data_IF_175586691707
#
_entry.id   IF_175586691707
#
_cell.length_a   1.000
_cell.length_b   1.000
_cell.length_c   1.000
_cell.angle_alpha   90.00
_cell.angle_beta   90.00
_cell.angle_gamma   90.00
#
_symmetry.space_group_name_H-M   'P 1'
#
loop_
_entity.id
_entity.type
_entity.pdbx_description
1 polymer ?
#
# COMPACT_ATOMS: atom_id res chain seq x y z
N UNK A 1 -3.59 33.68 -12.28
CA UNK A 1 -3.11 34.23 -11.60
C UNK A 1 -3.55 32.79 -10.57
N UNK A 2 -3.15 31.58 -10.36
CA UNK A 2 -3.40 30.60 -9.34
C UNK A 2 -2.28 29.29 -10.13
N UNK A 3 -1.55 29.48 -9.79
CA UNK A 3 -0.46 28.24 -10.37
C UNK A 3 0.42 28.31 -9.23
N UNK A 4 0.75 29.53 -8.37
CA UNK A 4 1.55 29.19 -7.37
C UNK A 4 1.56 28.65 -6.09
N UNK A 5 0.33 28.09 -5.62
CA UNK A 5 -0.46 27.45 -4.42
C UNK A 5 0.27 26.18 -4.36
N UNK A 6 0.27 25.59 -5.27
CA UNK A 6 0.56 24.02 -5.56
C UNK A 6 2.26 23.60 -5.20
N UNK A 7 3.23 24.22 -5.65
CA UNK A 7 4.07 23.99 -5.34
C UNK A 7 4.99 23.79 -4.08
N UNK A 8 4.57 25.19 -3.36
CA UNK A 8 4.80 25.49 -1.97
C UNK A 8 4.97 24.60 -0.80
N UNK A 9 3.27 23.58 -1.31
CA UNK A 9 3.28 22.68 -0.02
C UNK A 9 4.03 21.13 -0.75
N UNK A 10 4.73 21.22 -1.76
CA UNK A 10 5.76 20.01 -2.22
C UNK A 10 7.05 20.06 -1.09
N UNK A 11 7.32 21.50 -0.93
CA UNK A 11 8.75 21.84 -0.64
C UNK A 11 8.82 21.60 0.66
N UNK A 12 8.08 21.80 1.64
CA UNK A 12 8.01 21.47 2.76
C UNK A 12 8.17 20.04 3.74
N UNK A 13 7.22 19.55 2.69
CA UNK A 13 7.64 17.88 3.25
C UNK A 13 8.90 17.15 2.59
N UNK A 14 9.80 17.90 1.95
CA UNK A 14 11.47 17.67 2.03
C UNK A 14 11.79 18.48 2.31
N UNK A 15 11.75 19.39 2.96
CA UNK A 15 12.61 20.37 4.25
C UNK A 15 12.34 19.06 5.45
N UNK A 16 11.49 19.04 6.03
CA UNK A 16 11.38 18.17 7.16
C UNK A 16 12.16 17.39 7.51
N UNK A 17 12.29 16.41 6.00
CA UNK A 17 13.00 15.31 6.09
C UNK A 17 14.81 15.93 6.19
N UNK A 18 15.55 16.34 5.85
CA UNK A 18 17.03 17.12 6.41
C UNK A 18 17.21 17.87 7.71
N UNK A 19 16.32 17.93 8.23
CA UNK A 19 16.61 18.71 9.69
C UNK A 19 16.56 17.53 10.93
N UNK A 20 16.55 16.17 10.69
CA UNK A 20 16.26 15.05 11.30
C UNK A 20 18.41 14.71 11.83
N UNK A 21 18.26 14.67 13.19
CA UNK A 21 19.60 14.13 13.97
C UNK A 21 19.94 12.78 12.92
N UNK A 22 21.28 12.50 12.58
CA UNK A 22 21.50 11.14 12.08
C UNK A 22 21.01 9.80 13.11
N UNK A 23 19.89 9.54 12.80
CA UNK A 23 19.19 8.20 13.52
C UNK A 23 20.43 7.19 13.40
N UNK A 24 21.08 6.31 14.50
CA UNK A 24 22.25 4.90 13.87
C UNK A 24 21.57 3.94 13.52
N UNK A 25 21.43 4.20 12.06
CA UNK A 25 20.76 2.76 11.71
C UNK A 25 21.39 1.56 12.04
N UNK A 26 20.27 0.29 13.06
CA UNK A 26 20.66 -0.23 13.84
C UNK A 26 21.71 -1.39 12.88
N UNK A 27 22.97 -1.81 13.29
CA UNK A 27 23.52 -2.62 12.47
C UNK A 27 22.85 -4.68 12.45
N UNK A 28 21.78 -4.84 12.97
CA UNK A 28 21.46 -5.75 13.14
C UNK A 28 20.05 -6.41 11.85
N UNK A 29 19.35 -5.93 11.10
CA UNK A 29 18.96 -5.97 10.00
C UNK A 29 19.31 -5.96 8.77
N UNK A 30 19.09 -7.15 8.25
CA UNK A 30 19.70 -7.45 6.47
C UNK A 30 18.91 -6.58 5.93
N UNK A 31 19.64 -6.17 4.59
CA UNK A 31 19.43 -5.03 3.22
C UNK A 31 17.93 -5.73 2.93
N UNK A 32 17.01 -5.19 2.40
CA UNK A 32 15.60 -5.61 2.09
C UNK A 32 14.63 -6.47 3.37
N UNK A 33 14.99 -6.73 4.28
CA UNK A 33 13.89 -7.59 4.53
C UNK A 33 12.85 -6.99 6.15
N UNK A 34 13.60 -5.46 5.79
CA UNK A 34 12.55 -4.50 6.32
C UNK A 34 11.03 -4.13 5.33
N UNK A 35 11.55 -5.19 4.21
CA UNK A 35 10.29 -4.66 3.34
C UNK A 35 10.46 -3.11 1.94
N UNK A 36 9.68 -2.62 1.42
CA UNK A 36 9.20 -1.11 1.14
C UNK A 36 8.17 -0.85 1.87
N UNK A 37 7.76 0.35 1.00
CA UNK A 37 6.55 0.49 1.97
C UNK A 37 5.19 0.67 0.78
N UNK A 38 4.44 -0.42 1.08
CA UNK A 38 3.39 -0.75 0.05
C UNK A 38 2.33 0.97 0.02
N UNK A 39 1.73 0.90 -0.85
CA UNK A 39 0.89 2.07 -1.12
C UNK A 39 0.02 2.58 -0.15
N UNK A 40 -0.77 1.63 1.11
CA UNK A 40 -1.20 1.80 2.07
C UNK A 40 -0.22 2.66 3.28
N UNK A 41 1.07 3.00 2.85
CA UNK A 41 2.50 3.12 4.22
C UNK A 41 2.55 2.42 4.19
N UNK A 42 2.23 1.11 5.30
CA UNK A 42 2.66 0.40 5.82
C UNK A 42 3.92 -0.39 5.19
N UNK A 43 5.08 -0.91 6.13
CA UNK A 43 6.29 -2.07 5.54
C UNK A 43 5.21 -2.81 5.26
N UNK A 44 5.62 -3.20 3.93
CA UNK A 44 5.38 -4.75 3.20
C UNK A 44 5.83 -4.87 1.71
N UNK A 45 5.43 -5.68 0.99
CA UNK A 45 5.67 -5.41 -0.56
C UNK A 45 4.80 -4.25 -0.83
N UNK A 46 4.84 -3.81 -2.03
CA UNK A 46 4.45 -2.82 -2.82
C UNK A 46 2.62 -2.84 -2.34
N UNK A 47 2.24 -4.02 -3.00
CA UNK A 47 0.38 -4.14 -2.56
C UNK A 47 0.08 -4.57 -1.24
N UNK A 48 1.26 -4.92 -0.27
CA UNK A 48 0.91 -6.16 0.97
C UNK A 48 1.36 -5.64 2.01
N UNK A 49 0.63 -5.11 2.67
CA UNK A 49 1.63 -5.51 4.44
C UNK A 49 2.51 -6.48 4.90
N UNK A 50 3.20 -6.09 5.33
CA UNK A 50 4.07 -7.53 5.94
C UNK A 50 4.06 -7.77 7.65
N UNK A 51 4.93 -8.67 8.23
CA UNK A 51 4.82 -8.64 9.37
C UNK A 51 5.80 -7.98 10.29
N UNK A 52 6.51 -7.15 8.99
CA UNK A 52 8.11 -6.69 9.53
C UNK A 52 7.82 -5.10 9.45
N UNK A 53 8.86 -4.21 10.34
CA UNK A 53 8.41 -2.57 10.56
C UNK A 53 9.60 -2.41 9.24
N UNK A 54 9.42 -0.88 8.93
CA UNK A 54 9.90 -0.50 7.74
C UNK A 54 11.07 0.18 7.69
N UNK A 55 12.04 0.42 8.95
CA UNK A 55 13.23 0.73 9.36
C UNK A 55 13.75 -0.24 9.72
N UNK A 56 15.25 0.17 9.80
CA UNK A 56 16.30 -0.24 10.37
C UNK A 56 16.33 -0.43 12.15
N UNK A 57 14.98 0.67 12.68
CA UNK A 57 15.32 0.27 13.96
C UNK A 57 15.26 -0.95 14.75
N UNK A 58 16.14 -1.30 15.82
CA UNK A 58 16.07 -2.64 16.57
C UNK A 58 15.33 -2.41 17.93
N UNK A 59 15.37 -3.26 18.89
CA UNK A 59 15.36 -2.72 19.83
C UNK A 59 15.66 -2.02 21.06
N UNK A 60 14.65 -1.10 21.40
CA UNK A 60 14.93 0.55 22.32
C UNK A 60 15.59 1.28 21.42
N UNK A 61 15.60 1.14 20.05
CA UNK A 61 15.54 2.64 18.80
C UNK A 61 14.42 2.57 18.12
N UNK A 62 14.71 3.75 17.80
CA UNK A 62 13.74 4.82 16.61
C UNK A 62 14.34 4.61 15.24
N UNK A 63 13.28 4.38 14.53
CA UNK A 63 13.89 4.63 12.79
C UNK A 63 12.78 4.88 12.05
N UNK A 64 12.88 5.75 10.94
CA UNK A 64 11.84 6.42 10.39
C UNK A 64 11.87 6.33 8.68
N UNK A 65 11.30 6.25 8.01
CA UNK A 65 10.72 5.85 6.73
C UNK A 65 9.83 6.94 5.43
N UNK A 66 10.35 7.22 4.66
CA UNK A 66 9.72 7.99 3.89
C UNK A 66 9.69 7.19 2.35
N UNK A 67 8.60 7.61 1.27
CA UNK A 67 8.27 7.00 0.25
C UNK A 67 7.72 8.25 -0.74
N UNK A 68 8.09 7.42 -1.99
CA UNK A 68 7.27 7.89 -2.91
C UNK A 68 6.95 6.56 -4.55
N UNK A 69 5.82 6.90 -4.69
CA UNK A 69 5.78 5.76 -6.30
C UNK A 69 4.35 6.34 -6.91
N UNK A 70 4.97 5.78 -7.89
CA UNK A 70 4.27 6.14 -9.23
C UNK A 70 3.75 4.80 -9.79
N UNK A 71 2.75 4.48 -10.12
CA UNK A 71 2.12 3.53 -11.21
C UNK A 71 1.53 4.41 -12.19
N UNK A 72 1.55 3.41 -13.39
CA UNK A 72 0.61 3.88 -14.30
C UNK A 72 0.47 2.89 -15.25
N UNK A 73 -0.97 2.79 -15.31
CA UNK A 73 -1.38 1.89 -16.22
C UNK A 73 -1.89 2.50 -17.60
N UNK A 74 -2.84 1.61 -18.59
CA UNK A 74 -3.14 2.23 -19.88
C UNK A 74 -4.24 2.71 -19.45
N UNK A 75 -5.26 3.29 -18.74
CA UNK A 75 -6.20 4.09 -18.57
C UNK A 75 -6.09 4.94 -17.19
N UNK A 76 -5.11 4.75 -16.48
CA UNK A 76 -5.25 5.48 -15.14
C UNK A 76 -3.86 5.76 -14.76
N UNK A 77 -3.63 6.83 -13.66
CA UNK A 77 -2.15 7.26 -13.05
C UNK A 77 -2.42 7.01 -11.30
N UNK A 78 -1.29 7.12 -10.37
CA UNK A 78 -1.27 6.79 -9.49
C UNK A 78 0.00 7.64 -8.96
N UNK A 79 -0.29 8.17 -8.17
CA UNK A 79 0.71 8.73 -7.60
C UNK A 79 0.39 8.84 -5.44
N UNK A 80 1.27 8.14 -5.14
CA UNK A 80 1.65 7.60 -3.38
C UNK A 80 2.89 8.51 -2.81
N UNK A 81 2.56 9.20 -1.90
CA UNK A 81 3.56 9.58 -1.19
C UNK A 81 2.94 9.51 0.70
N UNK A 82 4.12 8.94 1.48
CA UNK A 82 3.95 8.60 2.70
C UNK A 82 5.54 8.65 3.47
N UNK A 83 4.82 8.26 4.80
CA UNK A 83 6.31 8.31 5.94
C UNK A 83 5.72 7.36 6.64
N UNK A 84 6.90 6.39 7.65
CA UNK A 84 6.81 5.78 8.75
C UNK A 84 7.59 6.25 9.55
N UNK A 85 7.40 5.50 10.90
CA UNK A 85 8.12 5.38 12.10
C UNK A 85 7.71 4.33 13.07
N UNK A 86 8.97 3.97 13.26
CA UNK A 86 8.84 2.63 14.31
C UNK A 86 9.73 2.40 15.58
N UNK A 87 9.11 2.30 16.17
CA UNK A 87 9.92 2.10 17.83
C UNK A 87 9.65 0.51 18.35
N UNK A 88 10.73 -0.04 18.79
CA UNK A 88 11.53 -1.21 19.78
C UNK A 88 11.14 -2.19 18.80
N UNK A 89 11.63 -2.22 16.97
CA UNK A 89 11.00 -3.04 16.36
C UNK A 89 9.63 -3.59 16.86
N UNK A 90 8.87 -3.18 16.93
CA UNK A 90 7.14 -3.51 17.45
C UNK A 90 6.00 -3.00 17.16
N UNK A 91 6.76 -1.70 17.42
CA UNK A 91 5.37 -0.48 16.68
C UNK A 91 5.49 0.61 15.48
N UNK A 92 4.55 0.15 14.51
CA UNK A 92 5.00 1.21 13.21
C UNK A 92 3.70 2.16 13.10
N UNK A 93 4.01 3.10 12.96
CA UNK A 93 3.10 4.23 13.31
C UNK A 93 3.35 4.88 11.19
N UNK A 94 2.32 4.83 10.47
CA UNK A 94 2.19 5.32 9.28
C UNK A 94 1.24 6.16 8.95
N UNK A 95 1.52 6.86 7.67
CA UNK A 95 0.65 7.75 6.72
C UNK A 95 1.02 7.75 5.69
N UNK A 96 0.38 7.57 4.74
CA UNK A 96 0.25 8.28 3.39
C UNK A 96 -0.76 8.81 2.64
N UNK A 97 -0.64 9.64 1.48
CA UNK A 97 -1.75 10.41 0.71
C UNK A 97 -2.07 9.16 -0.51
N UNK A 98 -2.39 8.93 -1.54
CA UNK A 98 -2.63 8.35 -2.43
C UNK A 98 -3.26 9.77 -3.74
N UNK A 99 -2.94 9.71 -5.00
CA UNK A 99 -3.42 10.74 -6.05
C UNK A 99 -3.82 9.79 -6.88
N UNK A 100 -5.08 9.12 -7.70
CA UNK A 100 -5.39 8.32 -8.28
C UNK A 100 -6.18 9.59 -9.26
N UNK A 101 -5.47 9.11 -10.68
CA UNK A 101 -5.98 10.23 -11.65
C UNK A 101 -6.64 9.33 -12.69
N UNK A 102 -7.68 9.70 -12.64
CA UNK A 102 -9.17 9.29 -13.58
C UNK A 102 -8.48 9.40 -15.05
N UNK A 103 -8.01 10.29 -15.29
CA UNK A 103 -7.52 10.72 -16.66
C UNK A 103 -8.84 11.20 -18.06
N UNK A 104 -9.39 10.38 -18.95
CA UNK A 104 -10.40 10.50 -19.47
C UNK A 104 -11.71 9.25 -19.52
N UNK A 105 -11.45 8.14 -18.54
CA UNK A 105 -12.15 7.39 -18.42
C UNK A 105 -13.53 7.90 -17.36
N UNK A 106 -13.75 9.04 -17.13
CA UNK A 106 -14.72 9.30 -16.06
C UNK A 106 -15.08 10.02 -17.07
N UNK A 107 -14.87 10.99 -18.56
CA UNK A 107 -15.40 11.78 -19.67
C UNK A 107 -16.73 11.80 -20.01
N UNK A 108 -17.39 10.23 -20.47
CA UNK A 108 -18.71 10.20 -20.37
C UNK A 108 -19.53 10.57 -19.36
N UNK A 109 -19.32 11.30 -17.92
CA UNK A 109 -19.79 11.71 -17.05
C UNK A 109 -19.63 13.41 -16.52
N UNK A 110 -18.82 13.82 -17.72
CA UNK A 110 -18.08 15.33 -17.60
C UNK A 110 -17.61 15.46 -16.76
N UNK A 111 -16.33 14.33 -16.32
CA UNK A 111 -15.59 14.02 -15.05
C UNK A 111 -14.41 13.91 -15.49
N UNK A 112 -13.85 14.15 -16.84
CA UNK A 112 -12.28 13.96 -17.24
C UNK A 112 -11.01 14.90 -16.29
N UNK A 113 -10.44 13.60 -16.38
CA UNK A 113 -9.24 13.88 -15.42
C UNK A 113 -9.66 14.41 -13.77
N UNK A 114 -10.71 13.89 -13.12
CA UNK A 114 -10.79 13.89 -11.96
C UNK A 114 -9.70 13.22 -11.16
N UNK A 115 -9.34 13.52 -10.06
CA UNK A 115 -8.68 12.64 -9.19
C UNK A 115 -9.17 12.46 -8.09
N UNK A 116 -8.83 11.28 -7.74
CA UNK A 116 -9.63 10.56 -6.25
C UNK A 116 -8.52 10.80 -5.40
N UNK A 117 -8.67 11.58 -3.88
CA UNK A 117 -7.06 11.34 -2.91
C UNK A 117 -7.71 10.54 -2.18
N UNK A 118 -6.64 9.54 -1.43
CA UNK A 118 -7.11 8.75 -0.32
C UNK A 118 -5.94 9.32 0.61
N UNK A 119 -6.11 9.80 2.33
CA UNK A 119 -5.79 9.50 3.36
C UNK A 119 -5.84 8.20 3.83
N UNK A 120 -4.22 7.70 4.27
CA UNK A 120 -4.36 6.80 5.10
C UNK A 120 -3.69 6.73 6.29
N UNK A 121 -3.78 6.32 7.12
CA UNK A 121 -2.88 6.43 8.57
C UNK A 121 -3.17 5.03 8.96
N UNK A 122 -2.03 4.62 9.64
CA UNK A 122 -1.68 3.43 9.78
C UNK A 122 -0.70 3.03 11.39
N UNK A 123 -1.35 1.82 12.11
CA UNK A 123 -0.37 1.25 13.44
C UNK A 123 -0.76 0.05 13.14
N UNK A 124 0.94 -0.94 13.39
CA UNK A 124 1.23 -2.01 13.01
C UNK A 124 1.80 -2.07 14.64
N UNK A 125 1.28 -3.08 14.99
CA UNK A 125 1.75 -4.38 16.00
C UNK A 125 2.05 -5.09 15.77
N UNK A 126 4.09 -5.61 16.49
CA UNK A 126 4.56 -6.98 15.85
C UNK A 126 4.43 -8.18 17.50
N UNK A 127 3.60 -8.67 17.12
CA UNK A 127 2.69 -9.46 18.46
C UNK A 127 4.14 -10.40 18.80
N UNK A 128 4.77 -11.44 17.88
CA UNK A 128 5.42 -12.70 18.47
C UNK A 128 6.07 -13.09 17.35
N UNK A 129 7.27 -13.63 17.50
CA UNK A 129 7.89 -14.56 16.48
C UNK A 129 8.99 -13.57 15.81
N UNK A 130 10.07 -14.12 14.95
CA UNK A 130 11.14 -13.29 14.57
C UNK A 130 11.01 -14.02 12.81
N UNK A 131 11.05 -13.27 12.21
CA UNK A 131 10.55 -13.22 10.61
C UNK A 131 12.29 -13.82 9.88
N UNK A 132 13.52 -13.35 10.42
CA UNK A 132 14.87 -13.13 9.75
C UNK A 132 15.69 -14.19 10.47
N UNK A 133 15.61 -13.79 11.81
CA UNK A 133 17.11 -14.17 12.32
C UNK A 133 16.88 -15.50 13.24
N UNK A 134 15.48 -15.92 13.07
CA UNK A 134 15.33 -17.23 14.00
C UNK A 134 14.70 -18.72 12.61
N UNK A 135 15.73 -19.15 12.11
CA UNK A 135 15.65 -19.78 10.87
C UNK A 135 15.27 -20.93 11.40
N UNK A 136 16.00 -21.39 12.31
CA UNK A 136 15.53 -23.19 12.71
C UNK A 136 14.54 -22.93 13.55
N UNK A 137 13.44 -22.06 13.44
CA UNK A 137 12.02 -22.14 13.72
C UNK A 137 11.07 -22.01 12.83
N UNK A 138 9.94 -23.02 12.69
CA UNK A 138 8.94 -22.38 12.00
C UNK A 138 7.94 -21.40 11.97
N UNK A 139 8.00 -21.08 13.37
CA UNK A 139 7.31 -19.78 13.83
C UNK A 139 7.31 -18.64 12.79
N UNK A 140 6.19 -17.94 12.19
CA UNK A 140 7.14 -16.56 11.39
C UNK A 140 6.69 -15.60 11.99
N UNK A 141 6.74 -14.46 11.86
CA UNK A 141 6.77 -13.33 12.68
C UNK A 141 4.90 -12.76 12.21
N UNK A 142 4.43 -12.65 13.76
CA UNK A 142 3.07 -12.32 13.70
C UNK A 142 2.81 -11.11 13.51
N UNK A 143 2.60 -10.21 12.83
CA UNK A 143 1.86 -8.84 13.23
C UNK A 143 0.42 -8.25 13.03
N UNK A 144 0.13 -7.72 14.16
CA UNK A 144 -2.07 -6.96 13.31
C UNK A 144 -1.58 -5.40 13.25
N UNK A 145 -1.92 -5.12 12.24
CA UNK A 145 -2.50 -3.86 11.85
C UNK A 145 -3.92 -3.06 12.18
N UNK A 146 -3.95 -1.96 11.98
CA UNK A 146 -5.34 -1.25 11.91
C UNK A 146 -4.95 0.26 10.76
N UNK A 147 -5.61 0.59 9.91
CA UNK A 147 -5.45 1.35 8.58
C UNK A 147 -7.21 2.13 8.44
N UNK A 148 -6.45 3.40 9.11
CA UNK A 148 -8.04 4.34 9.08
C UNK A 148 -7.78 5.10 7.72
N UNK A 149 -8.64 5.10 6.52
CA UNK A 149 -8.59 5.60 5.18
C UNK A 149 -9.79 6.68 5.35
N UNK A 150 -9.52 7.28 4.50
CA UNK A 150 -10.78 8.80 3.79
C UNK A 150 -10.26 8.89 2.40
N UNK A 151 -11.22 8.96 1.88
CA UNK A 151 -11.29 9.32 0.32
C UNK A 151 -11.85 10.72 0.18
N UNK A 152 -11.56 11.67 -0.30
CA UNK A 152 -12.44 12.73 -1.14
C UNK A 152 -12.01 12.41 -2.72
N UNK A 153 -13.75 12.20 -2.97
CA UNK A 153 -13.94 12.08 -4.68
C UNK A 153 -14.40 13.29 -5.35
N UNK A 154 -14.04 14.28 -4.35
CA UNK A 154 -14.56 15.43 -5.72
C UNK A 154 -15.74 15.83 -5.82
N UNK A 155 -16.22 16.17 -7.10
CA UNK A 155 -17.47 15.79 -7.84
C UNK A 155 -17.94 14.62 -7.82
N UNK A 156 -17.11 13.31 -7.64
CA UNK A 156 -17.75 11.68 -7.91
C UNK A 156 -18.75 11.67 -6.37
N UNK A 157 -18.20 12.13 -5.16
CA UNK A 157 -18.58 11.95 -3.92
C UNK A 157 -20.36 12.20 -3.88
N UNK A 158 -20.63 12.87 -4.59
CA UNK A 158 -22.98 12.49 -4.29
C UNK A 158 -22.63 11.41 -5.15
N UNK A 159 -22.55 10.68 -6.14
CA UNK A 159 -22.42 9.57 -6.72
C UNK A 159 -22.03 8.40 -5.62
N UNK A 160 -20.81 8.56 -5.26
CA UNK A 160 -20.10 7.38 -4.28
C UNK A 160 -21.35 7.67 -2.85
N UNK A 161 -21.76 8.34 -2.29
CA UNK A 161 -22.54 8.28 -1.02
C UNK A 161 -23.48 8.28 -1.34
N UNK A 162 -24.79 8.63 -2.66
CA UNK A 162 -26.19 8.32 -2.48
C UNK A 162 -26.53 7.09 -3.33
N UNK A 163 -26.00 7.20 -4.54
CA UNK A 163 -25.84 6.38 -5.64
C UNK A 163 -25.63 4.76 -5.38
N UNK A 164 -24.19 4.96 -4.87
CA UNK A 164 -23.80 3.33 -4.54
C UNK A 164 -23.97 3.31 -3.10
N UNK A 165 -23.90 4.25 -1.76
CA UNK A 165 -24.16 4.05 -0.53
C UNK A 165 -23.06 3.96 0.01
N UNK A 166 -21.89 4.23 -0.62
CA UNK A 166 -20.51 3.66 0.20
C UNK A 166 -20.49 4.98 0.84
N UNK A 167 -19.61 4.70 1.76
CA UNK A 167 -18.83 5.86 3.16
C UNK A 167 -17.43 6.20 2.58
N UNK A 168 -17.19 7.51 2.48
CA UNK A 168 -16.24 8.29 2.11
C UNK A 168 -15.15 8.01 3.21
N UNK A 169 -15.22 7.40 4.45
CA UNK A 169 -14.04 6.98 5.38
C UNK A 169 -14.28 5.23 5.80
N UNK A 170 -13.29 4.45 6.39
CA UNK A 170 -13.59 3.05 6.70
C UNK A 170 -12.55 3.22 7.34
N UNK A 171 -12.00 1.50 8.24
CA UNK A 171 -11.37 1.51 8.75
C UNK A 171 -11.41 -0.44 8.63
N UNK A 172 -9.98 -0.41 8.38
CA UNK A 172 -9.54 -2.15 8.17
C UNK A 172 -8.81 -2.68 9.22
N UNK A 173 -8.56 -3.82 9.49
CA UNK A 173 -7.82 -4.55 10.42
C UNK A 173 -7.45 -5.81 9.47
N UNK A 174 -6.15 -5.69 9.67
CA UNK A 174 -5.24 -6.98 9.44
C UNK A 174 -4.34 -7.72 10.01
N UNK A 175 -4.32 -9.32 9.73
CA UNK A 175 -3.38 -10.19 10.18
C UNK A 175 -2.02 -10.35 9.37
N UNK A 176 -0.72 -10.36 9.86
CA UNK A 176 -0.09 -10.56 8.77
C UNK A 176 1.07 -11.65 9.89
N UNK A 177 1.46 -12.33 8.68
CA UNK A 177 2.85 -13.80 8.98
C UNK A 177 3.63 -13.40 8.23
N UNK A 178 4.63 -13.42 8.38
CA UNK A 178 5.92 -13.27 7.60
C UNK A 178 7.11 -14.22 7.76
N UNK A 179 7.99 -14.96 7.24
CA UNK A 179 8.96 -15.92 7.17
C UNK A 179 10.08 -15.71 6.37
N UNK A 180 11.33 -15.25 6.77
CA UNK A 180 12.34 -15.95 5.32
C UNK A 180 13.08 -17.16 5.78
N UNK A 181 12.79 -17.66 4.91
CA UNK A 181 13.96 -18.91 4.71
C UNK A 181 15.21 -18.55 4.20
N UNK A 182 15.84 -18.82 5.37
CA UNK A 182 17.39 -17.72 4.86
C UNK A 182 18.25 -18.82 3.96
N UNK A 183 18.70 -20.15 3.96
CA UNK A 183 19.14 -20.68 3.18
C UNK A 183 18.75 -20.77 1.53
N UNK A 184 17.19 -20.88 1.01
CA UNK A 184 16.97 -20.75 0.18
C UNK A 184 17.33 -19.29 -0.84
N UNK A 185 16.96 -18.29 0.30
CA UNK A 185 16.85 -16.73 0.16
C UNK A 185 15.56 -16.29 0.19
N UNK A 186 14.47 -16.99 0.57
CA UNK A 186 12.57 -16.75 -0.01
C UNK A 186 11.91 -16.28 1.17
N UNK A 187 11.58 -15.53 0.82
CA UNK A 187 10.48 -14.67 2.16
C UNK A 187 9.33 -15.02 1.72
N UNK A 188 8.32 -15.41 2.36
CA UNK A 188 6.84 -15.55 2.14
C UNK A 188 5.92 -14.61 3.41
N UNK A 189 5.11 -14.60 3.14
CA UNK A 189 3.82 -13.74 3.60
C UNK A 189 3.11 -13.91 3.26
N UNK A 190 1.60 -13.80 4.14
CA UNK A 190 0.18 -14.24 4.04
C UNK A 190 -0.40 -13.08 5.24
N UNK A 191 -1.10 -12.62 4.57
CA UNK A 191 -1.90 -11.08 5.31
C UNK A 191 -3.78 -11.43 5.28
N UNK A 192 -4.37 -11.31 6.29
CA UNK A 192 -5.47 -11.76 6.00
C UNK A 192 -6.21 -10.02 6.35
N UNK A 193 -7.10 -9.39 5.35
CA UNK A 193 -7.20 -8.21 5.80
C UNK A 193 -9.08 -8.04 5.91
N UNK A 194 -9.39 -7.75 7.15
CA UNK A 194 -11.19 -7.33 6.94
C UNK A 194 -11.18 -6.03 6.87
N UNK A 195 -11.70 -5.92 5.61
CA UNK A 195 -12.02 -4.70 4.84
C UNK A 195 -13.80 -4.47 4.33
N UNK A 196 -13.66 -3.49 4.24
CA UNK A 196 -15.41 -2.72 3.33
C UNK A 196 -14.18 -1.97 2.05
N UNK A 197 -13.38 -1.59 1.92
CA UNK A 197 -12.69 -0.82 1.64
C UNK A 197 -12.76 -1.14 -0.12
N UNK A 198 -13.76 -0.18 -1.38
CA UNK A 198 -13.71 -0.75 -2.96
C UNK A 198 -12.78 -0.48 -3.48
N UNK A 199 -11.89 -0.81 -4.28
CA UNK A 199 -10.82 -0.73 -5.00
C UNK A 199 -9.50 0.12 -4.16
N UNK A 200 -9.34 -0.95 -3.04
CA UNK A 200 -8.14 0.04 -1.87
C UNK A 200 -9.00 1.02 -1.27
N UNK A 201 -10.10 1.43 -1.90
CA UNK A 201 -10.76 2.75 -0.66
C UNK A 201 -11.18 3.71 -1.52
N UNK A 202 -10.70 3.88 -3.06
CA UNK A 202 -10.50 4.78 -3.68
C UNK A 202 -12.05 5.39 -4.05
N UNK A 203 -12.85 4.14 -4.11
CA UNK A 203 -14.13 3.59 -4.36
C UNK A 203 -14.95 3.79 -3.21
N UNK A 204 -14.80 4.15 -2.08
CA UNK A 204 -15.47 4.41 -0.83
C UNK A 204 -14.91 3.02 0.11
N UNK A 205 -16.02 2.96 1.22
CA UNK A 205 -16.38 1.70 2.12
C UNK A 205 -17.62 1.28 2.21
N UNK A 206 -17.88 -0.21 1.95
CA UNK A 206 -19.19 -0.78 1.85
C UNK A 206 -20.02 -0.28 0.66
N UNK A 207 -21.11 -0.60 0.58
CA UNK A 207 -22.27 -0.10 -0.64
C UNK A 207 -23.39 -0.20 0.08
N UNK A 208 -24.56 0.30 -0.88
CA UNK A 208 -26.15 -0.17 -0.47
C UNK A 208 -26.74 -1.28 -0.05
N UNK A 209 -26.04 -2.37 -0.81
CA UNK A 209 -26.58 -3.98 -0.35
C UNK A 209 -25.40 -4.29 0.70
N UNK A 210 -24.12 -3.71 1.31
CA UNK A 210 -23.75 -4.33 2.69
C UNK A 210 -22.61 -3.57 2.63
N UNK A 211 -22.68 -3.38 4.07
CA UNK A 211 -21.69 -2.59 5.12
C UNK A 211 -20.76 -3.89 5.86
N UNK A 212 -20.94 -5.39 5.92
CA UNK A 212 -20.31 -5.72 6.29
C UNK A 212 -18.32 -5.73 5.97
N UNK A 213 -17.70 -6.00 7.04
CA UNK A 213 -16.34 -6.02 6.57
C UNK A 213 -16.54 -8.05 5.73
N UNK A 214 -16.13 -8.08 4.68
CA UNK A 214 -15.27 -8.86 4.58
C UNK A 214 -13.78 -9.27 4.63
N UNK A 215 -13.10 -10.49 5.27
CA UNK A 215 -11.67 -11.03 5.08
C UNK A 215 -11.48 -11.35 3.80
N UNK A 216 -10.29 -10.60 3.03
CA UNK A 216 -9.77 -11.58 2.17
C UNK A 216 -8.22 -11.33 2.68
N UNK A 217 -7.80 -12.20 1.69
CA UNK A 217 -6.39 -12.59 1.83
C UNK A 217 -5.30 -12.04 0.96
N UNK A 218 -4.40 -11.61 1.49
CA UNK A 218 -3.30 -11.07 0.37
C UNK A 218 -2.26 -12.24 0.83
N UNK A 219 -1.10 -12.26 -0.27
CA UNK A 219 0.27 -13.11 0.00
C UNK A 219 1.35 -11.79 -0.85
N UNK A 220 2.58 -12.47 -0.52
CA UNK A 220 4.11 -12.28 -1.40
C UNK A 220 5.06 -12.86 -1.38
N UNK A 221 5.82 -13.24 -2.11
CA UNK A 221 6.47 -14.01 -2.25
C UNK A 221 7.36 -13.77 -2.80
N UNK A 222 8.88 -13.16 -2.02
CA UNK A 222 10.07 -12.88 -2.96
C UNK A 222 11.24 -13.39 -2.59
N UNK A 223 12.38 -13.82 -3.28
CA UNK A 223 13.70 -14.55 -3.11
C UNK A 223 14.49 -13.28 -3.42
N UNK A 224 15.35 -13.60 -2.25
CA UNK A 224 16.61 -12.58 -2.12
C UNK A 224 17.76 -12.93 -3.48
N UNK A 225 17.81 -12.72 -4.13
CA UNK A 225 18.90 -13.20 -5.27
C UNK A 225 20.39 -12.90 -4.87
N UNK A 226 20.55 -11.96 -4.06
CA UNK A 226 21.28 -10.88 -3.49
C UNK A 226 21.23 -10.20 -2.25
N UNK A 227 22.06 -9.92 -1.48
CA UNK A 227 21.76 -8.94 -0.37
C UNK A 227 21.46 -7.49 -0.32
N UNK A 228 20.88 -7.16 -2.09
CA UNK A 228 20.89 -6.05 -2.23
C UNK A 228 19.64 -6.30 -3.96
N UNK A 229 19.48 -7.19 -4.02
CA UNK A 229 18.48 -7.84 -4.95
C UNK A 229 17.70 -8.78 -4.20
N UNK A 230 16.61 -8.38 -5.15
CA UNK A 230 15.27 -9.55 -4.36
C UNK A 230 14.29 -9.02 -5.78
N UNK A 231 13.56 -10.48 -5.97
CA UNK A 231 12.65 -10.40 -7.13
C UNK A 231 11.40 -11.06 -6.39
N UNK A 232 9.90 -10.49 -7.06
CA UNK A 232 8.76 -11.06 -6.35
C UNK A 232 7.77 -11.13 -6.95
N UNK A 233 6.63 -11.22 -6.30
CA UNK A 233 5.30 -11.32 -6.64
C UNK A 233 4.23 -11.30 -5.81
N UNK A 234 3.49 -10.50 -5.84
CA UNK A 234 2.28 -10.39 -4.60
C UNK A 234 0.86 -10.24 -5.59
N UNK A 235 -0.20 -10.55 -4.56
CA UNK A 235 -1.80 -10.69 -4.86
C UNK A 235 -1.93 -10.13 -3.68
N UNK A 236 -3.18 -9.35 -3.96
CA UNK A 236 -4.91 -8.83 -2.90
C UNK A 236 -5.79 -8.98 -3.82
N UNK A 237 -6.48 -9.88 -2.66
CA UNK A 237 -7.96 -10.41 -3.34
C UNK A 237 -8.97 -8.38 -2.52
N UNK A 238 -9.87 -8.21 -3.50
CA UNK A 238 -10.58 -7.23 -2.78
C UNK A 238 -12.19 -7.55 -2.75
N UNK A 239 -12.57 -7.13 -1.85
CA UNK A 239 -14.07 -7.49 -1.42
C UNK A 239 -15.47 -6.78 -2.91
N UNK A 240 -16.07 -7.35 -3.18
CA UNK A 240 -16.95 -7.05 -3.99
C UNK A 240 -18.76 -6.57 -3.21
N UNK A 241 -18.04 -5.29 -2.86
CA UNK A 241 -19.43 -4.84 -2.40
C UNK A 241 -20.16 -3.83 -3.20
N UNK A 242 -19.49 -3.66 -4.52
CA UNK A 242 -20.72 -2.17 -4.99
C UNK A 242 -20.82 -3.76 -6.52
N UNK A 243 -20.66 -4.81 -6.65
CA UNK A 243 -21.25 -5.74 -7.82
C UNK A 243 -22.81 -6.31 -8.00
N UNK A 244 -23.24 -5.70 -7.24
CA UNK A 244 -25.00 -5.44 -7.30
C UNK A 244 -25.52 -4.02 -7.12
N UNK A 245 -24.72 -3.25 -7.49
CA UNK A 245 -25.24 -1.66 -7.32
C UNK A 245 -26.20 -1.37 -8.42
N UNK A 246 -26.90 0.09 -8.38
CA UNK A 246 -27.53 0.43 -9.44
C UNK A 246 -27.05 0.52 -10.28
N UNK A 247 -26.14 -0.04 -10.83
CA UNK A 247 -25.53 0.28 -11.85
C UNK A 247 -25.81 -1.24 -13.00
N UNK A 248 -26.12 -1.81 -12.12
CA UNK A 248 -26.14 -3.65 -12.51
C UNK A 248 -24.97 -4.26 -12.08
N UNK A 249 -25.55 -5.88 -12.15
CA UNK A 249 -24.56 -6.61 -11.86
C UNK A 249 -23.26 -7.34 -12.84
N UNK A 250 -22.11 -6.63 -11.90
CA UNK A 250 -20.71 -6.84 -12.67
C UNK A 250 -20.28 -5.12 -13.01
N UNK A 251 -21.12 -4.08 -12.89
CA UNK A 251 -20.62 -3.03 -13.28
C UNK A 251 -19.75 -2.62 -12.59
N UNK A 252 -19.32 -2.58 -11.44
CA UNK A 252 -18.72 -2.36 -10.45
C UNK A 252 -17.93 -3.17 -9.90
N UNK A 253 -17.74 -4.66 -10.71
CA UNK A 253 -16.81 -5.67 -9.72
C UNK A 253 -15.47 -5.53 -9.15
N UNK A 254 -15.03 -6.14 -8.65
CA UNK A 254 -14.08 -5.75 -8.13
C UNK A 254 -12.96 -6.88 -8.64
N UNK A 255 -12.32 -7.04 -9.50
CA UNK A 255 -10.73 -7.93 -9.46
C UNK A 255 -9.72 -7.86 -8.72
N UNK A 256 -8.63 -9.09 -8.58
CA UNK A 256 -7.96 -8.74 -7.59
C UNK A 256 -6.45 -8.10 -8.11
N UNK A 257 -5.84 -7.26 -7.28
CA UNK A 257 -4.42 -7.19 -8.03
C UNK A 257 -3.39 -8.13 -7.79
N UNK A 258 -2.48 -7.62 -8.71
CA UNK A 258 -1.50 -8.67 -8.64
C UNK A 258 0.01 -8.16 -9.28
N UNK A 259 0.85 -8.09 -8.55
CA UNK A 259 2.48 -7.58 -9.08
C UNK A 259 3.61 -8.98 -9.22
N UNK A 260 4.18 -8.42 -10.26
CA UNK A 260 5.52 -8.90 -10.18
C UNK A 260 6.62 -8.07 -10.25
N UNK A 261 7.97 -7.98 -9.51
CA UNK A 261 8.48 -6.85 -8.86
C UNK A 261 9.98 -6.91 -8.60
N UNK A 262 11.01 -6.22 -8.96
CA UNK A 262 12.25 -6.33 -8.28
C UNK A 262 12.54 -4.78 -7.36
N UNK A 263 12.89 -5.61 -6.32
CA UNK A 263 13.07 -4.20 -5.37
C UNK A 263 15.37 -4.35 -5.80
N UNK A 264 15.46 -2.80 -5.11
CA UNK A 264 17.05 -3.06 -5.37
C UNK A 264 17.50 -2.01 -4.04
N UNK A 265 18.22 -2.51 -3.03
CA UNK A 265 18.93 -1.71 -1.98
C UNK A 265 20.36 -1.38 -2.55
N UNK A 266 21.13 -0.49 -3.16
CA UNK A 266 22.08 0.18 -2.82
C UNK A 266 22.71 0.35 -2.09
N UNK A 267 22.12 0.73 -0.91
CA UNK A 267 22.33 1.27 0.49
C UNK A 267 21.59 1.09 1.50
N UNK A 268 21.91 0.19 2.56
CA UNK A 268 20.64 0.49 3.76
C UNK A 268 19.54 1.53 3.90
N UNK A 269 19.87 3.13 3.67
CA UNK A 269 19.33 3.92 3.84
C UNK A 269 18.12 4.01 2.59
N UNK A 270 18.36 3.79 1.08
CA UNK A 270 18.18 3.53 0.25
C UNK A 270 17.65 2.45 -0.62
N UNK A 271 16.37 2.12 -1.04
CA UNK A 271 15.57 1.04 -1.95
C UNK A 271 14.88 1.87 -2.94
N UNK A 272 14.79 1.22 -4.34
CA UNK A 272 14.42 1.42 -5.17
C UNK A 272 13.41 -0.29 -5.41
N UNK A 273 12.15 0.08 -6.12
CA UNK A 273 11.55 -0.69 -6.72
C UNK A 273 10.57 -0.62 -7.59
N UNK A 274 11.14 -1.65 -8.55
CA UNK A 274 10.01 -1.79 -10.31
C UNK A 274 9.47 -2.92 -10.18
N UNK A 275 8.11 -2.52 -10.37
CA UNK A 275 6.89 -3.83 -10.90
C UNK A 275 6.45 -3.38 -11.72
N UNK A 276 5.90 -4.72 -12.64
CA UNK A 276 4.65 -4.69 -13.18
C UNK A 276 3.29 -4.66 -12.29
N UNK A 277 2.46 -3.94 -12.68
CA UNK A 277 1.06 -4.45 -12.15
C UNK A 277 -0.20 -5.20 -13.03
N UNK A 278 -1.08 -5.66 -12.51
CA UNK A 278 -2.17 -6.11 -12.99
C UNK A 278 -3.46 -5.67 -11.68
N UNK A 279 -4.28 -4.60 -11.93
CA UNK A 279 -5.23 -4.34 -11.16
C UNK A 279 -6.48 -5.09 -11.83
N UNK A 280 -6.09 -5.84 -12.62
CA UNK A 280 -8.12 -6.33 -13.04
C UNK A 280 -8.69 -5.25 -13.53
N UNK A 281 -9.94 -5.12 -14.04
CA UNK A 281 -10.66 -3.63 -14.21
C UNK A 281 -11.06 -3.36 -12.83
N UNK A 282 -11.00 -1.82 -12.90
CA UNK A 282 -11.47 -0.86 -12.11
C UNK A 282 -12.66 -0.66 -11.72
N UNK A 283 -13.04 -0.23 -13.28
CA UNK A 283 -14.88 0.25 -13.14
C UNK A 283 -15.27 -0.51 -14.22
N UNK A 284 -15.73 -1.69 -14.38
CA UNK A 284 -15.98 -2.43 -15.24
C UNK A 284 -16.82 -1.39 -16.46
N UNK A 285 -17.72 -1.03 -16.10
CA UNK A 285 -19.03 -0.11 -16.62
C UNK A 285 -18.69 0.84 -17.69
N UNK A 286 -17.15 1.16 -17.16
CA UNK A 286 -16.94 2.48 -17.95
C UNK A 286 -15.49 2.00 -18.91
N UNK A 287 -14.79 0.98 -18.00
CA UNK A 287 -13.38 0.48 -19.28
C UNK A 287 -13.58 -1.32 -18.55
N UNK A 288 -13.85 -1.80 -19.38
CA UNK A 288 -13.90 -3.40 -19.28
C UNK A 288 -12.50 -3.63 -19.27
N UNK A 289 -12.06 -3.28 -19.84
CA UNK A 289 -10.18 -4.12 -20.10
C UNK A 289 -9.66 -3.88 -18.62
N UNK A 290 -8.99 -4.88 -18.40
CA UNK A 290 -7.73 -5.30 -17.53
C UNK A 290 -6.85 -4.23 -17.35
N UNK A 291 -6.71 -3.47 -16.50
CA UNK A 291 -5.23 -2.71 -16.21
C UNK A 291 -3.86 -2.79 -15.81
N UNK A 292 -3.22 -3.19 -16.57
CA UNK A 292 -1.91 -3.13 -16.00
C UNK A 292 -0.78 -2.49 -16.76
N UNK A 293 0.23 -2.53 -16.02
CA UNK A 293 1.62 -1.21 -16.46
C UNK A 293 2.59 -1.54 -15.49
N UNK A 294 3.19 -0.01 -15.22
CA UNK A 294 4.29 0.42 -14.43
C UNK A 294 3.90 0.56 -13.65
N UNK A 295 4.93 0.16 -12.33
CA UNK A 295 4.99 0.57 -10.80
C UNK A 295 6.53 1.17 -10.62
N UNK A 296 6.61 2.08 -10.12
CA UNK A 296 8.28 2.69 -9.49
C UNK A 296 7.47 3.39 -8.34
N UNK A 297 8.77 2.83 -7.52
CA UNK A 297 8.45 3.19 -5.82
C UNK A 297 10.34 3.58 -5.46
N UNK A 298 10.73 4.58 -4.84
CA UNK A 298 11.71 5.06 -4.34
C UNK A 298 11.06 5.59 -2.43
N UNK A 299 12.23 4.81 -1.36
CA UNK A 299 12.29 4.70 -0.08
C UNK A 299 13.54 5.21 0.21
N UNK A 300 13.41 5.60 1.36
CA UNK A 300 14.34 6.07 2.28
C UNK A 300 14.00 5.87 3.64
N UNK A 301 15.17 4.74 4.57
CA UNK A 301 14.96 4.58 5.85
C UNK A 301 16.37 4.72 6.73
N UNK A 302 15.66 4.95 8.40
CA UNK A 302 16.64 5.37 8.53
C UNK A 302 16.50 4.51 9.74
#
# INVERSE_FOLDING_TARGET
>A
MRVLGSITNRIFLASALLAMPPARAGDGKLLLTGGVSSIDGAAGGGLTPWALTGTYASAGQWGVSAFATTARTQDYGLAVAGAAATWNDRVELSAARQDFDTRANLAPLGLAGLHLKLDVVGLKWRLAGEAILDSDRWMPQIAVGVLRKRVDAGALAPTLTGALGARTAGTEVYLSATKLFLAPGLLANLTLRATQANQGGLLGFGGAQGQGRRVEPEFSLAWLASRHLALGVEGRAQPDNLDRSVLGTGALKADAWLDAFVAWAPRKTVSLTLAWVDLGRIVPALQPRRQSGAYLSAQLAY
#
